data_IF_276853273812
#
_entry.id   IF_276853273812
#
_cell.length_a   1.000
_cell.length_b   1.000
_cell.length_c   1.000
_cell.angle_alpha   90.00
_cell.angle_beta   90.00
_cell.angle_gamma   90.00
#
_symmetry.space_group_name_H-M   'P 1'
#
loop_
_entity.id
_entity.type
_entity.pdbx_description
1 polymer ?
#
# COMPACT_ATOMS: atom_id res chain seq x y z
N UNK A 1 25.37 23.36 -66.67
CA UNK A 1 26.75 24.01 -65.30
C UNK A 1 25.11 23.96 -64.25
N UNK A 2 25.40 23.77 -63.39
CA UNK A 2 24.97 23.84 -61.97
C UNK A 2 24.38 25.49 -61.49
N UNK A 3 23.30 25.65 -60.85
CA UNK A 3 23.07 26.35 -59.71
C UNK A 3 21.89 25.31 -58.95
N UNK A 4 22.73 25.48 -57.93
CA UNK A 4 21.74 24.45 -56.58
C UNK A 4 20.75 25.57 -56.17
N UNK A 5 19.55 25.00 -55.58
CA UNK A 5 18.92 25.43 -55.02
C UNK A 5 18.39 24.73 -53.46
N UNK A 6 19.15 24.71 -52.41
CA UNK A 6 18.72 23.92 -50.86
C UNK A 6 17.44 24.52 -50.76
N UNK A 7 16.37 23.30 -50.64
CA UNK A 7 15.21 23.67 -49.35
C UNK A 7 15.27 22.68 -48.67
N UNK A 8 15.26 23.41 -47.45
CA UNK A 8 15.29 22.59 -46.26
C UNK A 8 13.89 23.48 -45.62
N UNK A 9 13.18 22.30 -45.62
CA UNK A 9 12.26 22.34 -44.12
C UNK A 9 11.38 21.29 -43.73
N UNK A 10 12.00 20.30 -42.23
CA UNK A 10 10.83 20.08 -41.26
C UNK A 10 9.83 18.70 -41.60
N UNK A 11 10.46 17.27 -41.28
CA UNK A 11 9.91 16.59 -41.04
C UNK A 11 8.91 16.94 -39.91
N UNK A 12 7.55 17.38 -39.90
CA UNK A 12 7.00 17.10 -38.51
C UNK A 12 6.10 15.74 -38.12
N UNK A 13 7.14 15.58 -37.23
CA UNK A 13 7.21 14.43 -35.83
C UNK A 13 5.54 14.38 -35.55
N UNK A 14 4.62 14.12 -36.17
CA UNK A 14 3.10 13.55 -35.28
C UNK A 14 3.51 12.48 -34.06
N UNK A 15 3.87 13.79 -32.66
CA UNK A 15 3.92 13.40 -31.24
C UNK A 15 1.96 13.28 -30.91
N UNK A 16 1.75 12.20 -31.53
CA UNK A 16 0.18 12.16 -30.60
C UNK A 16 0.14 12.00 -29.07
N UNK A 17 -0.93 12.40 -27.59
CA UNK A 17 -0.58 12.31 -27.19
C UNK A 17 -0.66 11.07 -26.28
N UNK A 18 0.17 10.38 -26.23
CA UNK A 18 -0.05 9.41 -25.79
C UNK A 18 -0.18 9.54 -24.20
N UNK A 19 -0.89 8.41 -23.93
CA UNK A 19 -1.67 8.45 -22.58
C UNK A 19 -0.55 8.09 -21.46
N UNK A 20 0.66 8.78 -20.97
CA UNK A 20 1.38 8.35 -19.88
C UNK A 20 1.64 10.19 -19.41
N UNK A 21 0.52 10.24 -18.95
CA UNK A 21 0.52 11.34 -17.44
C UNK A 21 -0.31 11.26 -16.35
N UNK A 22 -0.14 9.95 -15.93
CA UNK A 22 -0.51 9.75 -14.80
C UNK A 22 1.12 8.90 -13.78
N UNK A 23 1.97 9.61 -13.81
CA UNK A 23 2.75 9.91 -13.70
C UNK A 23 3.04 10.76 -12.25
N UNK A 24 2.66 10.46 -11.32
CA UNK A 24 1.58 11.17 -10.08
C UNK A 24 2.97 12.02 -9.46
N UNK A 25 2.06 13.38 -9.94
CA UNK A 25 2.95 14.07 -9.06
C UNK A 25 3.44 14.54 -7.74
N UNK A 26 4.44 13.15 -6.83
CA UNK A 26 4.95 13.08 -5.34
C UNK A 26 6.02 14.48 -5.39
N UNK A 27 6.01 14.56 -3.97
CA UNK A 27 7.03 15.10 -3.20
C UNK A 27 7.01 14.74 -2.29
N UNK A 28 8.10 14.39 -1.64
CA UNK A 28 8.80 13.90 -0.08
C UNK A 28 8.46 14.71 0.89
N UNK A 29 7.64 14.21 2.00
CA UNK A 29 7.33 14.94 3.68
C UNK A 29 8.64 15.26 3.92
N UNK A 30 8.52 16.46 4.14
CA UNK A 30 9.16 17.12 5.56
C UNK A 30 8.98 16.30 6.72
N UNK A 31 10.42 16.48 7.32
CA UNK A 31 10.28 15.48 9.15
C UNK A 31 9.01 15.71 9.74
N UNK A 32 8.39 17.19 10.22
CA UNK A 32 7.22 17.64 10.72
C UNK A 32 6.00 17.16 10.06
N UNK A 33 6.06 16.95 8.96
CA UNK A 33 4.59 16.36 8.08
C UNK A 33 4.77 15.23 8.21
N UNK A 34 5.88 13.99 8.21
CA UNK A 34 5.62 12.47 8.33
C UNK A 34 5.67 12.61 9.90
N UNK A 35 5.89 13.12 10.81
CA UNK A 35 6.10 13.06 12.59
C UNK A 35 4.82 13.15 12.31
N UNK A 36 3.69 14.54 11.99
CA UNK A 36 2.14 14.44 11.83
C UNK A 36 1.60 13.16 11.26
N UNK A 37 1.53 13.01 10.04
CA UNK A 37 1.09 11.08 9.37
C UNK A 37 1.27 10.83 10.45
N UNK A 38 2.57 9.91 10.98
CA UNK A 38 2.82 8.88 11.75
C UNK A 38 2.03 8.88 13.73
N UNK A 39 1.66 10.46 13.86
CA UNK A 39 0.93 10.49 14.78
C UNK A 39 -0.58 10.23 14.21
N UNK A 40 -1.31 10.53 13.34
CA UNK A 40 -2.38 10.28 12.75
C UNK A 40 -2.28 8.91 12.89
N UNK A 41 -1.67 8.02 12.42
CA UNK A 41 -1.23 6.53 11.79
C UNK A 41 -1.50 5.53 12.90
N UNK A 42 -0.66 6.41 14.22
CA UNK A 42 -0.90 5.35 15.24
C UNK A 42 -1.78 5.60 16.32
N UNK A 43 -2.30 6.87 15.95
CA UNK A 43 -3.69 7.53 17.34
C UNK A 43 -2.31 8.39 18.14
N UNK A 44 -1.19 8.67 17.98
CA UNK A 44 -0.12 9.55 18.85
C UNK A 44 1.11 9.02 18.11
N UNK A 45 2.24 9.69 19.15
CA UNK A 45 3.19 9.12 18.95
C UNK A 45 3.81 8.13 18.74
N UNK A 46 4.58 7.38 17.76
CA UNK A 46 4.88 5.93 17.91
C UNK A 46 6.02 5.39 18.94
N UNK A 47 6.69 6.21 19.16
CA UNK A 47 7.66 5.78 20.44
C UNK A 47 8.51 5.05 19.86
N UNK A 48 9.09 3.72 20.56
CA UNK A 48 10.23 2.55 20.10
C UNK A 48 9.12 2.05 19.26
N UNK A 49 8.13 1.50 19.52
CA UNK A 49 7.29 0.81 18.82
C UNK A 49 5.61 1.15 19.11
N UNK A 50 4.62 1.22 17.84
CA UNK A 50 3.60 1.92 17.96
C UNK A 50 2.96 0.88 16.36
N UNK A 51 1.57 -0.06 16.30
CA UNK A 51 1.02 -0.64 15.77
C UNK A 51 -0.29 0.35 15.13
N UNK A 52 -1.41 -0.30 13.95
CA UNK A 52 -2.64 0.25 13.40
C UNK A 52 -2.78 -0.59 12.20
N UNK A 53 -3.79 -1.37 12.73
CA UNK A 53 -5.18 -2.65 12.43
C UNK A 53 -6.03 -1.92 11.97
N UNK A 54 -6.18 -1.99 10.55
CA UNK A 54 -7.39 -1.73 9.89
C UNK A 54 -8.17 -3.06 9.28
N UNK A 55 -8.77 -3.02 9.04
CA UNK A 55 -9.94 -4.47 8.09
C UNK A 55 -11.43 -3.85 7.51
N UNK A 56 -11.29 -4.83 6.78
CA UNK A 56 -12.49 -4.83 5.83
C UNK A 56 -12.91 -6.20 5.65
N UNK A 57 -14.57 -6.16 5.62
CA UNK A 57 -14.68 -7.28 5.53
C UNK A 57 -16.36 -7.16 4.35
N UNK A 58 -16.28 -8.26 3.40
CA UNK A 58 -17.39 -7.60 2.65
C UNK A 58 -18.51 -8.73 2.46
N UNK A 59 -19.84 -8.27 2.65
CA UNK A 59 -21.10 -9.23 2.70
C UNK A 59 -21.44 -9.78 1.08
N UNK A 60 -22.33 -10.95 0.98
CA UNK A 60 -22.54 -11.25 0.13
C UNK A 60 -23.10 -10.36 -0.83
N UNK A 61 -24.19 -9.03 -0.44
CA UNK A 61 -24.70 -8.08 -1.05
C UNK A 61 -23.71 -7.12 -2.06
N UNK A 62 -22.61 -6.75 -1.10
CA UNK A 62 -21.44 -5.75 -1.79
C UNK A 62 -20.69 -6.97 -2.87
N UNK A 63 -20.61 -7.69 -2.19
CA UNK A 63 -19.86 -8.97 -3.75
C UNK A 63 -20.54 -9.63 -5.03
N UNK A 64 -21.78 -9.37 -4.50
CA UNK A 64 -22.95 -9.47 -6.02
C UNK A 64 -23.23 -7.86 -6.81
N UNK A 65 -23.10 -6.71 -5.96
CA UNK A 65 -22.80 -5.58 -6.86
C UNK A 65 -21.34 -5.14 -7.23
N UNK A 66 -20.04 -6.00 -7.12
CA UNK A 66 -19.15 -6.01 -7.37
C UNK A 66 -18.71 -7.12 -8.15
N UNK A 67 -19.14 -7.58 -9.24
CA UNK A 67 -19.04 -9.11 -9.67
C UNK A 67 -17.32 -8.94 -10.02
N UNK A 68 -16.53 -8.21 -10.15
CA UNK A 68 -15.18 -8.50 -10.73
C UNK A 68 -14.66 -8.21 -9.07
N UNK A 69 -14.92 -8.11 -8.03
CA UNK A 69 -14.54 -7.84 -6.98
C UNK A 69 -13.64 -9.16 -6.25
N UNK A 70 -11.98 -9.80 -6.32
CA UNK A 70 -11.84 -10.75 -6.25
C UNK A 70 -11.73 -11.27 -4.35
N UNK A 71 -11.24 -10.02 -3.64
CA UNK A 71 -10.96 -9.63 -2.71
C UNK A 71 -12.40 -9.67 -1.77
N UNK A 72 -12.53 -10.89 -0.73
CA UNK A 72 -13.49 -10.61 0.14
C UNK A 72 -13.63 -10.09 1.25
N UNK A 73 -12.14 -10.33 2.02
CA UNK A 73 -12.12 -9.19 3.18
C UNK A 73 -10.80 -9.08 3.12
N UNK A 74 -10.02 -8.22 3.46
CA UNK A 74 -8.87 -7.56 4.13
C UNK A 74 -8.79 -6.79 5.17
N UNK A 75 -7.11 -7.26 5.50
CA UNK A 75 -6.51 -7.00 7.06
C UNK A 75 -5.40 -6.24 6.50
N UNK A 76 -5.40 -5.06 7.14
CA UNK A 76 -3.92 -3.81 7.00
C UNK A 76 -3.60 -4.11 8.59
N UNK A 77 -2.24 -4.77 9.02
CA UNK A 77 -1.14 -3.94 9.75
C UNK A 77 -0.23 -3.10 9.65
N UNK A 78 -0.05 -1.82 10.24
CA UNK A 78 1.23 -1.36 10.14
C UNK A 78 1.80 -0.77 11.17
N UNK A 79 2.92 -1.01 11.28
CA UNK A 79 3.62 -0.83 12.01
C UNK A 79 5.07 -0.23 12.30
N UNK A 80 5.35 0.50 13.45
CA UNK A 80 6.36 1.48 12.96
C UNK A 80 7.41 0.89 14.22
N UNK A 81 8.84 1.02 14.00
CA UNK A 81 10.01 0.96 14.86
C UNK A 81 10.92 1.86 14.75
N UNK A 82 11.14 2.30 15.90
CA UNK A 82 12.41 2.84 15.96
C UNK A 82 13.55 1.97 16.08
N UNK A 83 14.96 2.63 15.22
CA UNK A 83 15.93 1.70 15.33
C UNK A 83 16.64 2.74 15.67
N UNK A 84 17.56 2.46 16.98
CA UNK A 84 18.70 3.13 17.84
C UNK A 84 20.36 3.29 16.99
N UNK A 85 20.05 2.34 16.30
CA UNK A 85 21.48 2.64 15.30
C UNK A 85 21.55 3.66 14.00
N UNK A 86 20.20 3.71 13.39
CA UNK A 86 20.44 4.71 12.43
C UNK A 86 19.40 5.76 12.70
N UNK A 87 18.56 5.67 13.94
CA UNK A 87 17.88 6.77 15.03
C UNK A 87 16.93 7.65 13.86
N UNK A 88 16.21 6.07 12.92
CA UNK A 88 15.12 6.62 12.31
C UNK A 88 13.84 5.36 12.53
N UNK A 89 12.85 6.14 12.02
CA UNK A 89 11.56 5.27 12.24
C UNK A 89 11.13 4.49 10.84
N UNK A 90 11.46 3.16 11.17
CA UNK A 90 11.00 2.55 9.89
C UNK A 90 9.04 1.73 10.12
N UNK A 91 8.59 2.15 8.65
CA UNK A 91 7.34 1.59 9.09
C UNK A 91 7.68 0.18 8.41
N UNK A 92 7.11 -0.25 8.65
CA UNK A 92 6.20 -1.67 8.28
C UNK A 92 4.89 -2.48 7.65
N UNK A 93 4.68 -2.67 7.12
CA UNK A 93 3.06 -3.99 6.67
C UNK A 93 3.16 -5.06 6.61
N UNK A 94 1.76 -5.80 6.77
CA UNK A 94 1.53 -6.76 7.05
C UNK A 94 0.19 -6.92 6.37
N UNK A 95 -0.24 -7.31 5.02
CA UNK A 95 -1.79 -7.28 4.37
C UNK A 95 -2.33 -8.78 4.19
N UNK A 96 -3.00 -9.06 5.00
CA UNK A 96 -3.85 -10.60 5.16
C UNK A 96 -5.30 -10.32 4.08
N UNK A 97 -5.30 -11.21 3.63
CA UNK A 97 -6.86 -11.14 2.44
C UNK A 97 -7.51 -12.49 2.41
N UNK A 98 -8.79 -12.44 1.50
CA UNK A 98 -9.27 -13.85 1.77
C UNK A 98 -10.06 -13.76 0.17
N UNK A 99 -9.87 -14.17 -0.98
CA UNK A 99 -10.52 -14.88 -2.11
C UNK A 99 -11.53 -14.59 -2.08
N UNK A 100 -12.77 -14.33 -2.79
CA UNK A 100 -14.38 -14.46 -2.79
C UNK A 100 -13.87 -16.05 -3.27
N UNK A 101 -13.56 -16.54 -4.11
CA UNK A 101 -14.14 -18.06 -4.74
C UNK A 101 -12.61 -18.71 -5.00
N UNK A 102 -11.57 -18.35 -3.41
CA UNK A 102 -10.73 -19.24 -3.64
C UNK A 102 -10.46 -19.11 -1.85
N UNK A 103 -10.32 -20.45 -1.43
CA UNK A 103 -10.29 -20.87 -0.33
C UNK A 103 -8.74 -20.64 0.20
N UNK A 104 -8.40 -20.08 1.37
CA UNK A 104 -7.47 -20.00 2.36
C UNK A 104 -7.46 -18.28 2.80
N UNK A 105 -6.32 -18.48 3.59
CA UNK A 105 -5.89 -16.78 4.12
C UNK A 105 -4.57 -16.74 3.25
N UNK A 106 -4.33 -15.70 2.65
CA UNK A 106 -3.40 -14.86 2.21
C UNK A 106 -2.28 -14.14 2.57
N UNK A 107 -1.45 -13.61 2.70
CA UNK A 107 -0.71 -12.41 2.90
C UNK A 107 0.37 -11.85 2.16
N UNK A 108 0.65 -10.76 2.72
CA UNK A 108 1.83 -9.94 1.80
C UNK A 108 2.43 -9.28 2.79
N UNK A 109 3.73 -8.85 2.75
CA UNK A 109 4.86 -8.06 3.89
C UNK A 109 5.91 -7.45 3.24
N UNK A 110 6.08 -6.49 4.09
CA UNK A 110 7.33 -5.88 3.65
C UNK A 110 7.73 -4.36 4.17
N UNK A 111 8.27 -3.56 3.85
CA UNK A 111 8.85 -2.26 4.21
C UNK A 111 7.64 -0.98 3.56
N UNK A 112 8.00 -0.29 4.41
CA UNK A 112 7.59 1.13 3.61
C UNK A 112 8.71 1.98 3.70
N UNK A 113 8.33 2.68 3.16
CA UNK A 113 9.37 4.29 2.40
C UNK A 113 8.62 5.41 3.69
N UNK A 114 9.56 6.43 2.77
CA UNK A 114 8.86 7.90 3.76
C UNK A 114 7.59 8.24 3.25
N UNK A 115 6.96 9.03 4.13
CA UNK A 115 5.98 9.73 3.48
C UNK A 115 5.94 10.46 2.70
N UNK A 116 4.99 10.16 1.40
CA UNK A 116 5.01 10.93 -0.30
C UNK A 116 3.42 11.90 0.11
N UNK A 117 3.54 13.36 -0.14
CA UNK A 117 2.29 14.54 -0.76
C UNK A 117 2.32 14.43 -2.02
N UNK A 118 0.90 14.18 -2.60
CA UNK A 118 0.49 14.74 -3.36
C UNK A 118 1.05 16.64 -3.52
N UNK A 119 1.57 16.90 -5.10
CA UNK A 119 1.79 18.22 -5.46
C UNK A 119 0.55 19.65 -4.69
N UNK A 120 -0.20 19.23 -4.39
CA UNK A 120 -1.21 20.09 -3.62
C UNK A 120 -1.31 20.10 -2.24
N UNK A 121 -0.11 18.87 -1.98
CA UNK A 121 -0.20 18.87 -0.37
C UNK A 121 -1.43 18.00 0.41
N UNK A 122 -2.61 17.53 -0.43
CA UNK A 122 -3.76 17.33 0.31
C UNK A 122 -3.84 15.66 0.67
N UNK A 123 -3.20 15.01 -0.15
CA UNK A 123 -3.01 13.43 -0.22
C UNK A 123 -1.51 13.03 0.22
N UNK A 124 -1.43 12.54 1.96
CA UNK A 124 -0.33 11.89 2.44
C UNK A 124 -0.71 10.36 2.16
N UNK A 125 0.52 10.24 1.88
CA UNK A 125 0.42 8.45 1.59
C UNK A 125 2.07 7.56 2.52
N UNK A 126 1.64 6.36 2.30
CA UNK A 126 3.43 5.83 2.94
C UNK A 126 3.42 4.90 1.19
N UNK A 127 4.16 5.07 0.99
CA UNK A 127 4.75 3.77 -0.03
C UNK A 127 5.01 2.41 0.48
N UNK A 128 4.56 1.31 0.43
CA UNK A 128 5.09 -0.14 0.98
C UNK A 128 5.23 -0.95 -0.19
N UNK A 129 6.52 -1.64 0.06
CA UNK A 129 6.74 -2.31 -0.81
C UNK A 129 7.01 -3.78 -0.45
N UNK A 130 7.22 -4.61 -1.46
CA UNK A 130 7.66 -6.30 -0.94
C UNK A 130 8.56 -6.54 -1.65
N UNK A 131 9.45 -6.59 -0.98
CA UNK A 131 11.01 -6.99 -1.67
C UNK A 131 10.42 -8.30 -2.58
N UNK A 132 12.36 -8.20 -3.51
CA UNK A 132 12.74 -8.68 -4.47
C UNK A 132 11.57 -8.67 -5.59
N UNK A 133 11.18 -7.31 -5.85
CA UNK A 133 9.99 -6.91 -6.99
C UNK A 133 8.89 -7.97 -6.95
N UNK A 134 8.36 -7.91 -5.67
CA UNK A 134 7.01 -8.12 -5.43
C UNK A 134 6.07 -6.91 -5.38
N UNK A 135 6.35 -6.07 -6.11
CA UNK A 135 5.28 -5.05 -5.67
C UNK A 135 5.25 -3.99 -4.96
N UNK A 136 4.23 -3.62 -4.73
CA UNK A 136 3.48 -2.76 -3.68
C UNK A 136 2.28 -2.36 -3.69
N UNK A 137 2.06 -1.65 -2.43
CA UNK A 137 0.41 -0.58 -1.72
C UNK A 137 0.62 1.13 -1.56
N UNK A 138 0.07 1.84 -1.81
CA UNK A 138 -0.10 3.11 -1.61
C UNK A 138 -0.98 3.23 -0.19
N UNK A 139 -0.66 3.40 0.72
CA UNK A 139 -1.25 3.55 2.43
C UNK A 139 -1.89 5.25 2.48
N UNK A 140 -2.99 5.64 2.33
CA UNK A 140 -3.14 6.78 3.04
C UNK A 140 -3.83 6.62 4.22
N UNK A 141 -4.30 7.94 4.61
CA UNK A 141 -5.73 7.90 6.20
C UNK A 141 -6.48 8.87 5.23
N UNK A 142 -8.07 8.00 6.12
CA UNK A 142 -8.88 9.36 5.78
C UNK A 142 -8.87 10.27 6.74
N UNK A 143 -9.70 11.87 6.21
CA UNK A 143 -9.53 13.44 7.10
C UNK A 143 -9.69 12.67 8.52
N UNK A 144 -10.52 11.91 8.66
CA UNK A 144 -11.02 11.89 10.20
C UNK A 144 -10.07 10.29 10.50
N UNK A 145 -8.88 9.97 10.06
CA UNK A 145 -8.06 9.04 10.75
C UNK A 145 -8.91 7.27 11.55
N UNK A 146 -10.05 7.43 11.03
CA UNK A 146 -10.91 5.87 10.94
C UNK A 146 -10.83 4.95 9.92
N UNK A 147 -10.58 5.51 8.36
CA UNK A 147 -10.01 4.42 7.75
C UNK A 147 -8.75 4.69 6.92
N UNK A 148 -8.09 3.46 6.94
CA UNK A 148 -6.91 3.47 5.62
C UNK A 148 -7.44 2.94 4.48
N UNK A 149 -7.08 4.50 3.60
CA UNK A 149 -6.89 4.05 2.17
C UNK A 149 -5.87 2.96 1.29
N UNK A 150 -6.11 1.82 1.26
CA UNK A 150 -5.09 1.07 0.25
C UNK A 150 -5.04 0.96 -1.04
N UNK A 151 -4.64 1.51 -1.38
CA UNK A 151 -4.37 1.75 -3.20
C UNK A 151 -3.29 0.34 -3.71
N UNK A 152 -4.19 -0.22 -4.63
CA UNK A 152 -2.86 -1.68 -4.87
C UNK A 152 -2.49 -1.88 -6.32
N UNK A 153 -1.58 -2.20 -6.57
CA UNK A 153 -0.89 -1.88 -8.07
C UNK A 153 -0.84 -3.55 -8.35
N UNK A 154 0.20 -4.23 -7.40
CA UNK A 154 0.43 -5.51 -7.50
C UNK A 154 1.34 -5.53 -6.26
N UNK A 155 0.66 -6.41 -5.60
CA UNK A 155 1.77 -7.36 -4.43
C UNK A 155 1.83 -8.74 -4.83
N UNK A 156 3.18 -9.27 -4.20
CA UNK A 156 3.63 -10.85 -4.36
C UNK A 156 2.45 -11.23 -2.73
N UNK A 157 1.72 -12.79 -3.23
CA UNK A 157 1.15 -13.34 -2.06
C UNK A 157 1.44 -14.72 -1.40
N UNK A 158 1.60 -14.83 -0.57
CA UNK A 158 1.61 -16.29 0.20
C UNK A 158 0.31 -16.74 0.81
N UNK A 159 0.76 -18.03 0.30
CA UNK A 159 -0.95 -18.51 1.92
C UNK A 159 -0.09 -18.94 3.19
N UNK A 160 -0.87 -18.41 3.71
CA UNK A 160 -0.45 -18.29 5.17
C UNK A 160 0.43 -20.01 6.03
N UNK A 161 -0.23 -20.61 5.18
CA UNK A 161 -0.10 -21.94 5.79
C UNK A 161 1.00 -22.70 5.03
N UNK A 162 1.55 -22.53 3.77
CA UNK A 162 2.65 -22.72 2.94
C UNK A 162 3.31 -21.75 2.35
N UNK A 163 4.39 -21.11 3.25
CA UNK A 163 5.37 -20.08 2.95
C UNK A 163 6.52 -20.43 2.07
N UNK A 164 6.52 -21.99 2.35
CA UNK A 164 7.57 -22.15 0.91
C UNK A 164 7.01 -22.82 -0.22
N UNK A 165 5.91 -22.89 -0.41
CA UNK A 165 5.33 -23.34 -1.91
C UNK A 165 6.04 -21.92 -2.35
N UNK A 166 6.63 -22.24 -4.34
CA UNK A 166 7.03 -21.21 -4.88
C UNK A 166 6.30 -19.83 -5.03
N UNK A 167 5.99 -19.10 -4.64
CA UNK A 167 5.05 -17.89 -4.73
C UNK A 167 5.01 -17.11 -5.94
N UNK A 168 4.13 -18.06 -7.16
CA UNK A 168 4.16 -17.66 -8.22
C UNK A 168 2.87 -16.41 -8.02
N UNK A 169 2.32 -16.58 -7.19
CA UNK A 169 0.70 -15.61 -7.30
C UNK A 169 1.19 -14.63 -7.28
N UNK A 170 0.52 -13.29 -7.70
CA UNK A 170 0.12 -11.78 -7.10
C UNK A 170 -1.29 -11.46 -7.16
N UNK A 171 -1.35 -10.49 -6.11
CA UNK A 171 -2.86 -9.88 -6.03
C UNK A 171 -2.70 -8.57 -6.72
N UNK A 172 -3.53 -8.72 -7.86
CA UNK A 172 -3.16 -7.85 -8.80
C UNK A 172 -4.40 -6.80 -8.83
N UNK A 173 -4.07 -4.82 -8.72
CA UNK A 173 -5.27 -4.42 -9.13
C UNK A 173 -6.28 -4.83 -10.52
N UNK A 174 -7.66 -5.16 -9.88
CA UNK A 174 -8.51 -4.58 -10.78
C UNK A 174 -9.26 -3.79 -10.98
N UNK A 175 -10.40 -3.49 -11.71
CA UNK A 175 -11.83 -2.95 -11.32
C UNK A 175 -12.16 -2.67 -10.33
N UNK A 176 -12.84 -3.72 -9.58
CA UNK A 176 -13.05 -3.48 -8.45
C UNK A 176 -12.13 -4.12 -7.05
N UNK A 177 -10.64 -3.91 -7.50
CA UNK A 177 -9.31 -4.60 -6.65
C UNK A 177 -8.53 -3.42 -6.41
N UNK A 178 -8.52 -1.87 -7.49
CA UNK A 178 -7.47 -1.43 -7.15
C UNK A 178 -7.52 -0.25 -5.99
N UNK A 179 -8.70 -0.30 -5.25
CA UNK A 179 -8.30 0.58 -3.59
C UNK A 179 -9.62 -0.01 -2.96
N UNK A 180 -9.10 -0.14 -1.28
CA UNK A 180 -10.01 -0.62 -0.36
C UNK A 180 -10.10 0.51 0.95
N UNK A 181 -11.00 0.76 0.81
CA UNK A 181 -11.03 1.79 2.12
C UNK A 181 -11.26 0.13 3.41
N UNK A 182 -10.47 0.06 4.23
CA UNK A 182 -10.50 -0.28 5.33
C UNK A 182 -10.71 0.38 6.86
N UNK A 183 -11.38 0.00 7.62
CA UNK A 183 -12.28 0.73 9.05
C UNK A 183 -11.23 0.31 9.73
N UNK A 184 -10.37 1.52 10.56
CA UNK A 184 -9.67 1.39 12.03
C UNK A 184 -10.33 0.43 13.04
N UNK A 185 -9.41 -0.59 13.38
CA UNK A 185 -10.02 -1.30 14.52
C UNK A 185 -8.23 -1.55 15.41
N UNK A 186 -9.60 -2.40 17.07
CA UNK A 186 -8.44 -3.00 17.72
C UNK A 186 -7.07 -3.60 17.20
N UNK A 187 -5.98 -3.92 17.66
CA UNK A 187 -4.78 -4.33 17.13
C UNK A 187 -4.74 -5.69 16.96
N UNK A 188 -5.94 -6.64 18.13
CA UNK A 188 -5.86 -7.78 18.20
C UNK A 188 -6.60 -8.22 16.96
N UNK A 189 -7.50 -7.98 16.36
CA UNK A 189 -8.08 -7.63 15.14
C UNK A 189 -7.01 -8.76 13.84
N UNK A 190 -6.05 -7.99 14.17
CA UNK A 190 -4.36 -8.25 13.14
C UNK A 190 -3.55 -9.16 13.48
N UNK A 191 -4.33 -9.68 14.88
CA UNK A 191 -2.66 -10.85 15.23
C UNK A 191 -2.90 -11.97 14.66
N UNK A 192 -3.48 -12.25 13.57
CA UNK A 192 -3.28 -13.37 12.65
C UNK A 192 -2.44 -12.90 11.72
N UNK A 193 -1.96 -12.25 11.48
CA UNK A 193 -0.79 -11.56 10.61
C UNK A 193 0.62 -11.67 10.98
N UNK A 194 1.05 -11.73 12.56
CA UNK A 194 1.65 -11.49 13.14
C UNK A 194 2.41 -13.40 13.33
N UNK A 195 3.32 -13.63 13.13
CA UNK A 195 4.26 -14.65 13.02
C UNK A 195 5.12 -15.38 14.21
N UNK A 196 5.41 -14.06 14.62
CA UNK A 196 6.53 -13.99 15.71
C UNK A 196 5.76 -13.87 16.76
N UNK A 197 6.24 -14.50 18.27
CA UNK A 197 5.68 -14.61 19.57
C UNK A 197 5.77 -13.82 20.10
N UNK A 198 7.09 -12.72 19.83
CA UNK A 198 7.14 -11.89 21.02
C UNK A 198 6.48 -10.72 20.34
N UNK A 199 6.47 -10.33 19.20
CA UNK A 199 5.77 -9.19 18.53
C UNK A 199 4.15 -9.21 18.98
N UNK A 200 3.20 -10.82 18.51
CA UNK A 200 2.29 -11.29 18.96
C UNK A 200 1.62 -10.82 20.72
N UNK A 201 2.70 -11.44 20.94
CA UNK A 201 2.78 -10.78 22.66
C UNK A 201 2.56 -9.22 22.66
N UNK A 202 3.49 -8.58 22.07
CA UNK A 202 3.46 -6.71 22.75
C UNK A 202 2.12 -6.24 21.78
N UNK A 203 1.93 -6.84 20.23
CA UNK A 203 0.50 -5.99 19.51
C UNK A 203 -0.45 -6.31 20.47
N UNK A 204 -0.76 -7.31 21.28
CA UNK A 204 -1.98 -7.65 22.28
C UNK A 204 -2.16 -7.10 23.82
N UNK A 205 -0.88 -6.21 24.03
CA UNK A 205 -0.60 -5.42 24.96
C UNK A 205 -0.97 -3.87 24.36
N UNK A 206 -1.18 -3.36 23.07
CA UNK A 206 -1.09 -2.49 22.74
C UNK A 206 -2.82 -1.64 22.38
#
# INVERSE_FOLDING_TARGET
MKLSLFIAFILAALSGPGHAAEADDIREASRAEAETFNARMYAGPPGDKAYACFVRRYDAEHLARHPKQKVASMKLLVSAEYDKEDKQLHNSFRLGFRYRHRSGDFDSSGSCSHVVFTKDGNDARLGCGVDCEGGGIGVALSKENESAIVRLARVRVWQNNKPDDDAEESLVAGADDKIFRLDRTDNSECASLVTDRKELAALRHK
#
